data_IF_075698871865
#
_entry.id   IF_075698871865
#
_cell.length_a   1.000
_cell.length_b   1.000
_cell.length_c   1.000
_cell.angle_alpha   90.00
_cell.angle_beta   90.00
_cell.angle_gamma   90.00
#
_symmetry.space_group_name_H-M   'P 1'
#
loop_
_entity.id
_entity.type
_entity.pdbx_description
1 polymer ?
#
# COMPACT_ATOMS: atom_id res chain seq x y z
N UNK A 1 -4.93 -64.44 -4.57
CA UNK A 1 -5.60 -63.88 -5.03
C UNK A 1 -6.30 -64.23 -6.19
N UNK A 2 -7.10 -65.62 -6.92
CA UNK A 2 -7.18 -65.62 -8.06
C UNK A 2 -7.69 -64.26 -9.12
N UNK A 3 -6.99 -65.29 -9.73
CA UNK A 3 -7.24 -64.08 -11.51
C UNK A 3 -8.73 -63.40 -11.66
N UNK A 4 -9.79 -64.43 -11.26
CA UNK A 4 -11.14 -64.00 -11.46
C UNK A 4 -11.29 -62.75 -10.15
N UNK A 5 -10.82 -62.63 -8.90
CA UNK A 5 -10.99 -61.47 -8.71
C UNK A 5 -10.25 -60.27 -8.85
N UNK A 6 -8.83 -60.77 -9.78
CA UNK A 6 -8.16 -59.45 -10.02
C UNK A 6 -8.91 -58.88 -11.45
N UNK A 7 -9.75 -59.60 -12.40
CA UNK A 7 -10.42 -59.11 -13.27
C UNK A 7 -11.63 -58.69 -12.99
N UNK A 8 -12.36 -59.47 -12.15
CA UNK A 8 -13.42 -58.06 -11.59
C UNK A 8 -13.00 -56.85 -10.73
N UNK A 9 -11.73 -57.01 -10.01
CA UNK A 9 -11.25 -55.76 -9.59
C UNK A 9 -10.80 -54.58 -10.51
N UNK A 10 -10.53 -55.13 -11.99
CA UNK A 10 -10.01 -53.76 -13.10
C UNK A 10 -11.09 -53.41 -13.60
N UNK A 11 -12.21 -54.52 -14.01
CA UNK A 11 -13.06 -53.96 -14.48
C UNK A 11 -14.36 -53.15 -13.80
N UNK A 12 -14.21 -53.48 -12.54
CA UNK A 12 -14.63 -52.09 -11.59
C UNK A 12 -14.08 -51.04 -11.60
N UNK A 13 -12.75 -51.00 -12.04
CA UNK A 13 -12.30 -49.68 -11.70
C UNK A 13 -12.39 -48.89 -13.22
N UNK A 14 -12.18 -49.69 -14.28
CA UNK A 14 -12.74 -49.20 -15.69
C UNK A 14 -14.03 -48.66 -15.53
N UNK A 15 -15.16 -49.28 -14.83
CA UNK A 15 -16.51 -48.56 -14.95
C UNK A 15 -16.60 -47.66 -14.27
N UNK A 16 -16.11 -47.81 -13.04
CA UNK A 16 -15.61 -46.83 -12.28
C UNK A 16 -15.26 -45.33 -12.72
N UNK A 17 -13.88 -45.71 -13.48
CA UNK A 17 -13.54 -44.22 -14.47
C UNK A 17 -14.41 -44.27 -15.59
N UNK A 18 -15.25 -44.49 -16.11
CA UNK A 18 -15.86 -44.40 -17.54
C UNK A 18 -17.21 -43.72 -16.82
N UNK A 19 -17.80 -43.91 -16.09
CA UNK A 19 -19.15 -43.21 -15.24
C UNK A 19 -18.50 -41.75 -14.48
N UNK A 20 -17.21 -41.60 -13.97
CA UNK A 20 -16.46 -40.61 -13.34
C UNK A 20 -16.12 -39.57 -14.93
N UNK A 21 -15.90 -40.31 -15.90
CA UNK A 21 -15.01 -39.60 -17.23
C UNK A 21 -16.51 -39.18 -17.39
N UNK A 22 -17.63 -39.76 -17.62
CA UNK A 22 -19.22 -39.49 -18.67
C UNK A 22 -19.76 -37.75 -17.81
N UNK A 23 -19.45 -38.34 -16.46
CA UNK A 23 -19.80 -37.34 -15.56
C UNK A 23 -19.11 -36.08 -15.76
N UNK A 24 -17.77 -35.61 -15.93
CA UNK A 24 -16.83 -35.02 -16.23
C UNK A 24 -17.08 -34.27 -17.50
N UNK A 25 -17.46 -34.90 -18.34
CA UNK A 25 -18.05 -34.76 -20.09
C UNK A 25 -18.87 -33.78 -19.80
N UNK A 26 -19.89 -34.18 -19.36
CA UNK A 26 -21.49 -33.35 -18.66
C UNK A 26 -21.51 -32.10 -18.34
N UNK A 27 -20.72 -32.38 -17.11
CA UNK A 27 -20.53 -31.45 -16.62
C UNK A 27 -20.04 -30.17 -17.39
N UNK A 28 -18.66 -30.79 -17.74
CA UNK A 28 -17.77 -29.91 -18.81
C UNK A 28 -18.74 -29.51 -19.93
N UNK A 29 -19.42 -29.34 -20.86
CA UNK A 29 -20.90 -29.04 -21.52
C UNK A 29 -21.48 -28.61 -21.04
N UNK A 30 -22.41 -28.78 -19.72
CA UNK A 30 -23.21 -27.75 -19.39
C UNK A 30 -22.15 -26.38 -18.43
N UNK A 31 -21.12 -26.40 -18.64
CA UNK A 31 -20.63 -25.08 -18.33
C UNK A 31 -20.30 -24.29 -19.57
N UNK A 32 -19.31 -24.95 -20.30
CA UNK A 32 -19.38 -24.51 -21.64
C UNK A 32 -20.91 -23.70 -22.30
N UNK A 33 -21.64 -24.28 -21.92
CA UNK A 33 -22.95 -23.56 -22.69
C UNK A 33 -23.41 -23.04 -21.88
N UNK A 34 -23.30 -22.42 -20.11
CA UNK A 34 -23.78 -21.55 -19.49
C UNK A 34 -22.58 -20.06 -19.42
N UNK A 35 -21.26 -20.92 -20.04
CA UNK A 35 -20.54 -19.80 -20.01
C UNK A 35 -20.87 -18.98 -21.47
N UNK A 36 -21.20 -19.82 -22.92
CA UNK A 36 -21.88 -19.47 -23.92
C UNK A 36 -23.15 -18.40 -23.68
N UNK A 37 -23.52 -19.02 -23.27
CA UNK A 37 -25.04 -18.23 -22.48
C UNK A 37 -24.86 -16.96 -22.49
N UNK A 38 -24.01 -16.68 -21.17
CA UNK A 38 -23.42 -15.77 -20.34
C UNK A 38 -22.86 -14.59 -21.12
N UNK A 39 -21.59 -15.14 -22.28
CA UNK A 39 -20.68 -14.20 -22.76
C UNK A 39 -21.92 -13.58 -23.87
N UNK A 40 -22.51 -13.93 -24.64
CA UNK A 40 -23.31 -13.80 -25.56
C UNK A 40 -24.24 -12.74 -25.13
N UNK A 41 -25.19 -12.84 -24.10
CA UNK A 41 -25.84 -12.11 -23.84
C UNK A 41 -25.35 -10.67 -22.88
N UNK A 42 -24.12 -10.66 -22.24
CA UNK A 42 -23.67 -9.27 -21.39
C UNK A 42 -23.42 -8.06 -22.26
N UNK A 43 -23.34 -6.93 -22.04
CA UNK A 43 -22.70 -5.98 -22.59
C UNK A 43 -21.74 -5.47 -22.50
N UNK A 44 -20.89 -5.54 -21.45
CA UNK A 44 -19.65 -5.11 -20.61
C UNK A 44 -18.55 -5.32 -21.79
N UNK A 45 -18.31 -6.91 -21.86
CA UNK A 45 -17.13 -7.23 -22.65
C UNK A 45 -17.19 -7.39 -23.99
N UNK A 46 -17.06 -6.69 -25.06
CA UNK A 46 -16.69 -7.01 -26.54
C UNK A 46 -16.45 -8.46 -26.74
N UNK A 47 -15.48 -8.61 -26.85
CA UNK A 47 -14.38 -9.61 -27.15
C UNK A 47 -15.13 -10.97 -26.45
N UNK A 48 -15.33 -11.16 -25.19
CA UNK A 48 -16.41 -12.45 -24.70
C UNK A 48 -17.35 -12.83 -25.47
N UNK A 49 -18.28 -11.45 -26.06
CA UNK A 49 -19.46 -11.56 -26.68
C UNK A 49 -19.08 -11.72 -28.01
N UNK A 50 -17.96 -11.26 -28.77
CA UNK A 50 -17.67 -12.01 -30.10
C UNK A 50 -17.49 -12.88 -30.30
N UNK A 51 -16.24 -13.53 -29.44
CA UNK A 51 -15.73 -14.93 -29.05
C UNK A 51 -16.18 -15.58 -28.06
N UNK A 52 -17.12 -15.72 -27.87
CA UNK A 52 -17.83 -16.83 -25.97
C UNK A 52 -17.03 -17.95 -26.00
N UNK A 53 -17.05 -18.16 -24.94
CA UNK A 53 -15.99 -18.84 -24.34
C UNK A 53 -14.51 -18.54 -24.19
N UNK A 54 -14.46 -18.73 -25.43
CA UNK A 54 -12.17 -18.78 -25.85
C UNK A 54 -12.04 -17.51 -25.88
N UNK A 55 -12.69 -16.51 -25.57
CA UNK A 55 -12.24 -15.32 -25.85
C UNK A 55 -12.27 -14.44 -23.58
N UNK A 56 -12.68 -15.57 -22.60
CA UNK A 56 -12.26 -15.74 -21.16
C UNK A 56 -10.48 -15.92 -21.12
N UNK A 57 -10.12 -16.71 -22.20
CA UNK A 57 -8.98 -16.99 -21.87
C UNK A 57 -8.16 -15.70 -22.39
N UNK A 58 -8.43 -15.35 -23.08
CA UNK A 58 -7.72 -13.72 -23.37
C UNK A 58 -7.41 -13.13 -21.69
N UNK A 59 -8.18 -12.55 -21.46
CA UNK A 59 -8.48 -12.33 -19.78
C UNK A 59 -7.86 -12.92 -19.01
N UNK A 60 -7.54 -14.18 -19.06
CA UNK A 60 -7.14 -15.08 -18.19
C UNK A 60 -5.49 -15.03 -18.28
N UNK A 61 -4.93 -15.02 -19.39
CA UNK A 61 -3.71 -14.57 -20.12
C UNK A 61 -3.19 -13.92 -19.69
N UNK A 62 -4.03 -12.49 -19.81
CA UNK A 62 -3.69 -10.97 -19.36
C UNK A 62 -3.55 -11.05 -17.92
N UNK A 63 -3.88 -11.33 -16.98
CA UNK A 63 -3.73 -11.32 -16.08
C UNK A 63 -2.49 -12.21 -15.19
N UNK A 64 -2.41 -13.14 -15.94
CA UNK A 64 -1.70 -14.47 -15.94
C UNK A 64 -0.13 -13.80 -16.55
N UNK A 65 0.05 -13.04 -17.16
CA UNK A 65 0.76 -12.40 -18.06
C UNK A 65 1.59 -11.66 -16.90
N UNK A 66 1.08 -10.62 -16.11
CA UNK A 66 1.32 -9.46 -15.46
C UNK A 66 2.04 -10.30 -14.30
N UNK A 67 1.78 -11.26 -13.50
CA UNK A 67 2.63 -12.23 -12.45
C UNK A 67 3.53 -12.70 -13.35
N UNK A 68 3.85 -13.31 -14.66
CA UNK A 68 5.22 -14.31 -15.22
C UNK A 68 5.71 -12.43 -15.39
N UNK A 69 5.47 -11.74 -16.42
CA UNK A 69 5.82 -10.17 -16.53
C UNK A 69 7.05 -10.08 -15.12
N UNK A 70 6.27 -9.99 -14.23
CA UNK A 70 6.84 -9.11 -12.59
C UNK A 70 7.71 -10.53 -12.25
N UNK A 71 7.85 -11.44 -12.38
CA UNK A 71 8.74 -12.81 -11.46
C UNK A 71 9.60 -13.23 -12.96
N UNK A 72 9.45 -13.27 -13.72
CA UNK A 72 9.90 -14.30 -14.66
C UNK A 72 10.90 -13.44 -15.79
N UNK A 73 9.92 -12.06 -16.36
CA UNK A 73 10.50 -11.80 -17.97
C UNK A 73 11.27 -10.29 -17.38
N UNK A 74 10.77 -9.55 -16.13
CA UNK A 74 10.95 -8.12 -16.30
C UNK A 74 12.71 -8.32 -15.89
N UNK A 75 13.65 -7.19 -16.40
CA UNK A 75 14.74 -7.13 -16.26
C UNK A 75 14.92 -6.15 -14.73
N UNK A 76 16.31 -6.44 -14.17
CA UNK A 76 16.58 -6.15 -12.70
C UNK A 76 15.91 -4.63 -12.78
N UNK A 77 15.82 -3.85 -13.75
CA UNK A 77 16.04 -2.41 -13.46
C UNK A 77 14.63 -1.80 -14.31
N UNK A 78 13.82 -2.72 -14.72
CA UNK A 78 12.78 -2.30 -15.93
C UNK A 78 11.25 -1.90 -15.05
N UNK A 79 11.37 -2.33 -13.77
CA UNK A 79 9.95 -2.33 -13.11
C UNK A 79 9.78 -1.02 -12.25
N UNK A 80 8.74 0.15 -12.52
CA UNK A 80 8.49 1.38 -11.70
C UNK A 80 7.33 0.78 -10.98
N UNK A 81 6.93 1.69 -9.78
CA UNK A 81 8.48 2.45 -9.38
C UNK A 81 9.40 1.57 -8.53
N UNK A 82 9.02 1.04 -8.38
CA UNK A 82 10.68 0.16 -7.55
C UNK A 82 10.67 -1.43 -8.47
N UNK A 83 12.10 -1.47 -8.98
CA UNK A 83 12.36 -2.14 -9.63
C UNK A 83 13.40 -3.61 -8.99
N UNK A 84 12.88 -4.75 -9.29
CA UNK A 84 13.74 -6.02 -8.71
C UNK A 84 14.90 -5.74 -7.74
N UNK A 85 15.98 -4.65 -8.41
CA UNK A 85 17.41 -4.78 -7.93
C UNK A 85 16.66 -3.74 -6.51
N UNK A 86 16.09 -3.18 -6.15
CA UNK A 86 16.14 -2.55 -5.50
C UNK A 86 14.95 -3.07 -4.29
N UNK A 87 13.84 -3.65 -4.90
CA UNK A 87 12.99 -4.85 -3.83
C UNK A 87 14.24 -5.51 -2.99
N UNK A 88 15.70 -6.16 -3.83
CA UNK A 88 16.39 -7.20 -3.43
C UNK A 88 17.24 -6.94 -2.47
N UNK A 89 17.37 -5.60 -2.94
CA UNK A 89 18.67 -4.58 -1.84
C UNK A 89 17.65 -4.42 -0.35
N UNK A 90 16.35 -3.97 -0.60
CA UNK A 90 15.73 -4.18 0.89
C UNK A 90 15.41 -4.67 1.55
N UNK A 91 14.95 -6.61 1.08
CA UNK A 91 15.08 -7.82 1.38
C UNK A 91 16.09 -8.23 2.17
N UNK A 92 17.47 -7.56 1.61
CA UNK A 92 18.77 -8.22 2.33
C UNK A 92 19.06 -7.20 3.23
N UNK A 93 19.03 -5.94 3.40
CA UNK A 93 19.30 -5.05 4.34
C UNK A 93 18.23 -5.28 5.64
N UNK A 94 16.78 -5.69 5.10
CA UNK A 94 16.05 -6.37 6.44
C UNK A 94 16.48 -7.64 6.93
N UNK A 95 17.34 -8.52 6.22
CA UNK A 95 17.83 -9.77 6.94
C UNK A 95 19.25 -9.34 7.52
N UNK A 96 19.54 -7.80 7.71
CA UNK A 96 21.29 -7.77 8.26
C UNK A 96 22.40 -8.36 7.10
N UNK A 97 21.62 -8.77 5.87
CA UNK A 97 22.72 -9.59 5.16
C UNK A 97 23.86 -8.45 4.36
N UNK A 98 24.83 -8.82 3.89
CA UNK A 98 25.12 -7.93 3.18
C UNK A 98 25.32 -7.58 1.63
N UNK A 99 24.68 -6.47 1.39
CA UNK A 99 24.16 -5.55 -0.06
C UNK A 99 24.71 -4.85 -0.47
N UNK A 100 26.12 -4.69 -0.22
CA UNK A 100 27.69 -4.55 -1.27
C UNK A 100 27.85 -5.08 -2.43
N UNK A 101 27.63 -4.16 -3.27
CA UNK A 101 27.90 -4.94 -4.84
C UNK A 101 29.16 -5.10 -5.26
N UNK A 102 30.07 -5.69 -5.71
CA UNK A 102 31.56 -5.90 -5.88
C UNK A 102 32.26 -5.41 -6.61
N UNK A 103 31.33 -4.72 -7.76
CA UNK A 103 31.89 -3.74 -8.97
C UNK A 103 31.14 -2.58 -9.07
N UNK A 104 30.64 -2.08 -8.10
CA UNK A 104 29.97 -1.01 -8.68
C UNK A 104 27.88 -0.70 -9.10
N UNK A 105 27.92 -0.14 -9.80
CA UNK A 105 26.09 0.41 -9.96
C UNK A 105 25.75 -0.35 -11.37
N UNK A 106 24.92 -1.56 -11.45
CA UNK A 106 24.33 -1.65 -12.63
C UNK A 106 23.49 -0.60 -13.24
N UNK A 107 23.47 0.52 -12.47
CA UNK A 107 22.79 1.78 -12.73
C UNK A 107 23.56 2.35 -13.81
N UNK A 108 22.98 2.93 -14.99
CA UNK A 108 23.45 3.85 -15.92
C UNK A 108 23.51 4.87 -15.39
N UNK A 109 24.79 5.76 -14.99
CA UNK A 109 24.88 6.99 -13.87
C UNK A 109 25.71 8.62 -14.69
N UNK A 110 25.62 8.09 -15.90
CA UNK A 110 25.60 9.19 -16.92
C UNK A 110 24.65 9.98 -18.11
N UNK A 111 23.43 9.69 -17.23
CA UNK A 111 22.29 10.16 -18.48
C UNK A 111 22.25 11.68 -17.93
N UNK A 112 21.99 12.65 -18.67
CA UNK A 112 21.52 14.15 -18.55
C UNK A 112 20.58 14.08 -17.46
N UNK A 113 21.02 14.93 -16.18
CA UNK A 113 20.03 14.91 -15.10
C UNK A 113 20.69 13.89 -13.84
N UNK A 114 21.78 13.28 -13.74
CA UNK A 114 21.75 12.23 -13.14
C UNK A 114 22.36 12.91 -12.12
N UNK A 115 22.50 12.44 -10.79
CA UNK A 115 23.28 13.18 -9.63
C UNK A 115 24.12 12.32 -8.90
N UNK A 116 25.13 11.99 -8.79
CA UNK A 116 25.98 11.36 -8.06
C UNK A 116 26.78 12.51 -7.15
N UNK A 117 26.91 11.21 -5.85
CA UNK A 117 28.17 11.94 -4.95
C UNK A 117 29.90 11.54 -5.21
N UNK A 118 30.52 12.60 -4.80
CA UNK A 118 32.00 12.84 -5.23
C UNK A 118 32.19 12.27 -4.18
N UNK A 119 33.29 11.44 -4.34
CA UNK A 119 34.41 10.42 -3.52
C UNK A 119 35.06 12.05 -2.34
N UNK A 120 35.61 12.31 -1.26
CA UNK A 120 36.80 13.00 -0.81
C UNK A 120 37.70 12.02 -1.07
N UNK A 121 39.03 12.95 -1.29
CA UNK A 121 40.08 12.32 -1.72
C UNK A 121 41.00 11.61 -0.21
N UNK A 122 40.25 12.34 1.03
CA UNK A 122 40.32 11.88 2.51
C UNK A 122 38.66 11.77 3.08
N UNK A 123 38.55 10.48 2.62
CA UNK A 123 37.01 10.02 3.19
C UNK A 123 36.91 10.20 5.01
N UNK A 124 36.29 10.51 5.63
CA UNK A 124 35.98 10.18 7.55
C UNK A 124 35.69 8.75 7.26
N UNK A 125 37.08 8.18 8.27
CA UNK A 125 36.55 6.56 8.43
C UNK A 125 35.03 6.32 9.10
N UNK A 126 34.90 5.12 8.95
CA UNK A 126 34.03 4.62 9.85
C UNK A 126 33.77 4.86 11.65
N UNK A 127 34.91 4.55 11.96
CA UNK A 127 35.36 4.91 13.54
C UNK A 127 35.02 6.28 13.89
N UNK A 128 35.38 7.60 12.52
CA UNK A 128 35.43 9.03 12.88
C UNK A 128 34.25 9.63 12.83
N UNK A 129 33.37 8.60 12.19
CA UNK A 129 31.77 9.01 11.65
C UNK A 129 31.08 9.31 13.26
N UNK A 130 30.49 10.45 13.33
CA UNK A 130 29.48 11.08 14.07
C UNK A 130 28.10 11.43 13.99
N UNK A 131 27.18 11.18 14.68
CA UNK A 131 25.69 10.72 14.68
C UNK A 131 25.36 12.29 14.24
N UNK A 132 24.09 12.60 13.08
CA UNK A 132 23.54 13.73 13.00
C UNK A 132 23.46 14.29 14.24
N UNK A 133 23.37 15.42 14.60
CA UNK A 133 23.32 16.75 15.53
C UNK A 133 21.50 16.37 15.45
N UNK A 134 20.76 16.43 16.54
CA UNK A 134 19.60 16.03 16.94
C UNK A 134 19.00 17.48 16.73
N UNK A 135 17.44 17.35 15.84
CA UNK A 135 17.15 18.72 15.50
C UNK A 135 15.54 18.66 15.84
N UNK A 136 15.04 20.01 16.55
CA UNK A 136 14.10 20.26 17.56
C UNK A 136 12.91 21.40 16.52
N UNK A 137 11.99 20.51 16.41
CA UNK A 137 11.03 21.39 15.84
C UNK A 137 9.54 21.91 16.69
N UNK A 138 9.96 22.91 16.13
CA UNK A 138 8.99 23.94 17.72
C UNK A 138 9.37 23.95 18.77
N UNK A 139 10.85 24.48 18.73
CA UNK A 139 11.62 25.04 19.71
C UNK A 139 11.03 26.35 20.80
N UNK A 140 11.04 26.97 19.88
CA UNK A 140 10.54 28.63 20.06
C UNK A 140 8.86 28.98 19.84
N UNK A 141 7.92 27.64 19.76
CA UNK A 141 6.74 28.12 19.06
C UNK A 141 5.59 27.43 19.35
N UNK A 142 5.59 25.76 20.39
CA UNK A 142 5.49 24.96 20.64
C UNK A 142 5.67 24.28 22.53
N UNK A 143 4.45 24.22 23.07
CA UNK A 143 4.58 24.12 24.78
C UNK A 143 5.45 22.97 24.86
N UNK A 144 5.51 21.85 23.48
CA UNK A 144 5.66 20.49 23.58
C UNK A 144 6.48 20.49 22.50
N UNK A 145 7.80 20.76 22.47
CA UNK A 145 8.64 20.56 21.17
C UNK A 145 9.05 19.14 20.98
N UNK A 146 9.00 18.77 19.67
CA UNK A 146 9.21 17.54 19.48
C UNK A 146 11.04 17.55 18.72
N UNK A 147 11.73 16.78 18.98
CA UNK A 147 13.41 16.22 18.76
C UNK A 147 13.88 15.19 18.45
N UNK A 148 14.04 14.87 16.77
CA UNK A 148 14.43 13.74 16.19
C UNK A 148 15.84 13.75 16.12
N UNK A 149 16.66 12.57 15.77
CA UNK A 149 17.77 12.51 15.70
C UNK A 149 18.17 12.00 14.28
N UNK A 150 17.03 11.95 13.82
CA UNK A 150 17.07 10.95 12.31
C UNK A 150 16.40 11.94 11.23
N UNK A 151 16.74 12.33 10.18
CA UNK A 151 16.56 12.75 9.17
C UNK A 151 15.39 12.08 8.14
N UNK A 152 15.79 10.78 8.49
CA UNK A 152 15.16 9.82 7.42
C UNK A 152 13.81 9.61 8.66
N UNK A 153 12.43 9.73 7.79
CA UNK A 153 11.36 8.97 8.79
C UNK A 153 10.20 8.27 7.54
N UNK A 154 9.59 7.71 8.13
CA UNK A 154 8.43 6.89 7.54
C UNK A 154 7.44 7.53 6.99
N UNK A 155 6.96 8.05 5.53
CA UNK A 155 6.59 9.33 5.03
C UNK A 155 5.09 8.57 5.25
N UNK A 156 4.08 9.49 4.70
CA UNK A 156 2.38 9.39 5.29
C UNK A 156 2.30 8.25 4.46
N UNK A 157 1.70 6.95 5.31
CA UNK A 157 0.99 6.01 4.98
C UNK A 157 -0.19 5.38 5.24
N UNK A 158 -1.67 5.22 4.90
CA UNK A 158 -2.76 5.45 5.94
C UNK A 158 -3.35 3.72 5.70
N UNK A 159 -4.00 3.31 6.76
CA UNK A 159 -4.18 2.23 6.99
C UNK A 159 -5.93 2.05 6.22
N UNK A 160 -5.83 0.96 5.17
CA UNK A 160 -6.83 0.52 4.32
C UNK A 160 -6.03 1.27 3.35
N UNK A 161 -5.11 1.75 2.79
CA UNK A 161 -4.40 2.08 1.32
C UNK A 161 -3.45 1.15 1.68
N UNK A 162 -2.51 0.93 2.96
CA UNK A 162 -1.27 -0.25 2.85
C UNK A 162 -2.47 -1.27 3.83
N UNK A 163 -2.26 -2.67 3.89
CA UNK A 163 -3.01 -3.72 4.99
C UNK A 163 -2.62 -3.29 6.38
N UNK A 164 -2.95 -4.01 7.20
CA UNK A 164 -2.85 -3.97 8.66
C UNK A 164 -1.65 -4.47 9.64
N UNK A 165 -0.83 -5.41 8.09
CA UNK A 165 0.36 -6.36 8.51
C UNK A 165 1.39 -4.99 8.32
N UNK A 166 1.44 -4.57 7.03
CA UNK A 166 2.19 -3.64 6.68
C UNK A 166 2.15 -2.12 7.36
N UNK A 167 1.04 -1.82 8.36
CA UNK A 167 0.84 -0.75 9.11
C UNK A 167 1.60 -1.02 10.48
N UNK A 168 1.64 -2.19 10.59
CA UNK A 168 1.90 -2.61 12.14
C UNK A 168 3.66 -2.95 12.02
N UNK A 169 4.15 -3.80 10.57
CA UNK A 169 5.47 -3.81 10.96
C UNK A 169 6.33 -2.15 10.42
N UNK A 170 5.85 -1.49 9.94
CA UNK A 170 6.33 0.00 9.83
C UNK A 170 6.11 0.47 11.14
N UNK A 171 5.25 0.44 11.91
CA UNK A 171 5.00 1.16 13.80
C UNK A 171 6.20 0.31 14.35
N UNK A 172 6.33 -0.76 14.17
CA UNK A 172 7.20 -1.59 14.71
C UNK A 172 9.34 -1.53 14.60
N UNK A 173 8.94 -0.92 13.35
CA UNK A 173 10.60 -0.71 12.57
C UNK A 173 10.76 0.98 13.20
N UNK A 174 9.59 1.63 12.91
CA UNK A 174 9.77 2.80 13.76
C UNK A 174 10.26 3.20 14.94
N UNK A 175 9.37 2.30 15.54
CA UNK A 175 9.86 2.16 17.06
C UNK A 175 11.61 1.96 17.17
N UNK A 176 12.42 0.44 16.56
CA UNK A 176 12.97 0.28 16.66
C UNK A 176 14.40 1.22 16.11
N UNK A 177 14.01 2.16 15.03
CA UNK A 177 14.61 2.86 14.45
C UNK A 177 14.92 4.53 15.50
N UNK A 178 14.09 4.57 16.53
CA UNK A 178 14.13 5.68 17.01
C UNK A 178 13.52 6.58 15.80
N UNK A 179 12.56 6.16 15.09
CA UNK A 179 11.79 7.24 13.76
C UNK A 179 10.37 7.83 14.01
N UNK A 180 9.57 8.48 13.37
CA UNK A 180 8.42 8.64 13.78
C UNK A 180 8.04 7.79 12.35
N UNK A 181 6.29 7.25 12.41
CA UNK A 181 6.07 7.35 11.58
C UNK A 181 4.43 7.93 11.24
N UNK A 182 4.70 8.72 9.81
CA UNK A 182 3.08 9.20 9.44
C UNK A 182 1.86 8.65 9.26
N UNK A 183 0.76 8.97 9.87
CA UNK A 183 -0.72 8.23 9.83
C UNK A 183 -1.02 7.99 8.29
N UNK A 184 -0.19 8.94 7.75
CA UNK A 184 -1.41 9.55 6.28
C UNK A 184 -2.86 10.00 6.43
N UNK A 185 -3.48 10.44 5.63
CA UNK A 185 -4.82 11.13 5.96
C UNK A 185 -5.68 10.01 5.93
N UNK A 186 -5.38 9.09 6.52
CA UNK A 186 -7.03 7.95 6.57
C UNK A 186 -7.27 7.42 8.04
N UNK A 187 -6.96 8.68 8.80
CA UNK A 187 -6.96 8.54 10.24
C UNK A 187 -5.82 7.80 11.34
N UNK A 188 -5.92 8.03 12.24
CA UNK A 188 -5.03 7.02 13.30
C UNK A 188 -5.57 5.42 13.81
N UNK A 189 -5.23 4.64 13.16
CA UNK A 189 -5.24 3.11 12.94
C UNK A 189 -4.80 2.87 14.51
N UNK A 190 -5.24 1.98 15.98
CA UNK A 190 -4.41 1.19 16.34
C UNK A 190 -3.39 0.59 15.96
N UNK A 191 -3.47 -0.27 14.85
CA UNK A 191 -2.48 -0.65 14.13
C UNK A 191 -0.76 0.41 13.86
N UNK A 192 -0.97 1.62 14.10
CA UNK A 192 -0.18 2.73 13.93
C UNK A 192 0.57 2.72 15.51
N UNK A 193 -0.37 2.55 16.54
CA UNK A 193 0.34 2.72 18.04
C UNK A 193 1.05 1.75 18.40
N UNK A 194 0.83 0.19 17.84
CA UNK A 194 0.85 -0.89 18.33
C UNK A 194 2.43 -1.07 18.52
N UNK A 195 3.28 -0.68 17.65
CA UNK A 195 4.76 -0.25 17.72
C UNK A 195 5.17 0.66 18.64
N UNK A 196 4.75 1.29 19.36
CA UNK A 196 4.82 2.26 20.46
C UNK A 196 6.34 3.16 19.52
N UNK A 197 5.75 3.22 18.32
CA UNK A 197 7.10 4.41 17.61
C UNK A 197 6.27 5.91 17.83
N UNK A 198 6.52 7.09 17.78
CA UNK A 198 6.53 8.64 17.77
C UNK A 198 5.55 8.92 16.27
N UNK A 199 4.44 9.12 16.16
CA UNK A 199 3.46 9.55 15.48
C UNK A 199 3.13 10.80 15.00
N UNK A 200 3.58 11.19 13.26
CA UNK A 200 2.90 12.20 12.51
C UNK A 200 1.73 12.00 12.95
N UNK A 201 0.22 12.72 13.24
CA UNK A 201 -1.16 12.62 12.36
C UNK A 201 -0.84 13.59 11.41
N UNK A 202 -1.24 12.56 10.57
CA UNK A 202 -2.26 13.96 9.03
C UNK A 202 -3.24 14.06 8.74
N UNK A 203 -3.43 15.44 9.09
CA UNK A 203 -4.58 16.31 8.47
C UNK A 203 -4.78 16.48 7.46
N UNK A 204 -5.22 15.74 6.17
CA UNK A 204 -5.23 15.93 4.83
C UNK A 204 -6.73 16.23 4.43
N UNK A 205 -7.24 16.71 3.49
CA UNK A 205 -8.33 17.65 2.51
C UNK A 205 -9.75 17.09 3.20
N UNK A 206 -10.05 15.61 2.99
CA UNK A 206 -10.96 15.07 3.72
C UNK A 206 -11.06 15.15 5.97
N UNK A 207 -9.92 15.50 6.08
CA UNK A 207 -10.27 15.29 8.01
C UNK A 207 -10.58 14.14 8.27
N UNK A 208 -10.21 13.15 7.69
CA UNK A 208 -10.71 11.70 8.15
C UNK A 208 -10.08 11.72 9.78
N UNK A 209 -10.83 11.45 10.72
CA UNK A 209 -10.16 10.66 11.95
C UNK A 209 -10.38 12.12 13.08
N UNK A 210 -10.73 13.10 12.28
CA UNK A 210 -11.00 14.70 13.01
C UNK A 210 -12.13 15.27 12.25
N UNK A 211 -12.60 14.92 11.65
CA UNK A 211 -14.11 15.58 11.10
C UNK A 211 -15.26 15.33 12.08
N UNK A 212 -16.15 16.15 12.17
CA UNK A 212 -17.78 16.16 11.86
C UNK A 212 -18.74 15.83 10.78
N UNK A 213 -19.59 15.39 11.23
CA UNK A 213 -20.57 14.88 10.04
C UNK A 213 -20.79 15.68 8.95
N UNK A 214 -20.37 17.05 8.76
CA UNK A 214 -20.73 17.88 7.58
C UNK A 214 -18.92 18.13 6.96
N UNK A 215 -17.76 17.31 7.31
CA UNK A 215 -16.53 17.17 7.14
C UNK A 215 -15.65 18.05 7.44
N UNK A 216 -16.20 19.52 8.65
CA UNK A 216 -15.28 20.34 9.05
C UNK A 216 -14.48 19.68 10.47
N UNK A 217 -13.46 20.20 10.65
CA UNK A 217 -12.43 19.82 11.63
C UNK A 217 -13.45 19.74 12.91
N UNK A 218 -13.22 19.03 13.73
CA UNK A 218 -13.60 18.32 15.11
C UNK A 218 -12.82 18.59 16.24
N UNK A 219 -13.25 19.56 17.17
CA UNK A 219 -11.47 20.09 18.42
C UNK A 219 -12.20 18.44 19.33
N UNK A 220 -13.16 17.89 19.20
CA UNK A 220 -13.36 17.20 20.21
C UNK A 220 -12.54 15.67 20.05
N UNK A 221 -12.51 15.64 18.83
CA UNK A 221 -11.84 14.56 18.38
C UNK A 221 -10.08 15.09 17.83
N UNK A 222 -9.67 15.77 17.50
CA UNK A 222 -8.87 16.40 17.57
C UNK A 222 -7.74 16.15 19.01
N UNK A 223 -8.43 16.61 19.74
CA UNK A 223 -8.27 16.95 20.95
C UNK A 223 -7.88 15.15 21.71
N UNK A 224 -8.63 14.10 21.12
CA UNK A 224 -8.73 13.15 21.46
C UNK A 224 -7.08 12.46 20.59
N UNK A 225 -7.10 12.61 19.59
CA UNK A 225 -6.04 12.30 18.70
C UNK A 225 -4.40 12.92 19.80
N UNK A 226 -4.72 14.23 20.00
CA UNK A 226 -4.13 14.86 20.58
C UNK A 226 -3.54 14.65 21.86
N UNK A 227 -4.59 13.76 22.41
CA UNK A 227 -4.28 12.91 24.12
C UNK A 227 -3.36 11.53 24.08
N UNK A 228 -3.27 10.79 22.71
CA UNK A 228 -2.23 10.10 23.00
C UNK A 228 -0.54 10.29 23.03
N UNK A 229 0.03 9.41 24.04
CA UNK A 229 1.58 9.99 24.24
C UNK A 229 2.37 9.84 23.11
N UNK A 230 2.00 9.02 21.69
CA UNK A 230 2.81 8.40 20.79
C UNK A 230 2.65 10.12 20.11
N UNK A 231 1.73 10.10 19.33
CA UNK A 231 1.14 11.80 18.73
C UNK A 231 1.58 12.98 18.98
N UNK A 232 3.21 13.11 18.32
CA UNK A 232 4.07 13.89 18.76
C UNK A 232 4.19 15.49 17.77
N UNK A 233 3.01 15.43 16.50
CA UNK A 233 3.13 16.38 15.74
C UNK A 233 1.64 16.43 14.84
N UNK A 234 0.92 17.25 14.84
CA UNK A 234 0.35 17.43 13.29
C UNK A 234 0.40 17.61 12.02
N UNK A 235 0.48 17.08 10.86
CA UNK A 235 0.76 17.81 9.49
C UNK A 235 -0.35 17.81 8.99
N UNK A 236 -0.08 19.45 9.22
CA UNK A 236 -1.47 19.96 7.21
C UNK A 236 -1.29 19.28 5.86
N UNK A 237 -1.87 18.21 5.28
CA UNK A 237 -2.02 18.14 3.81
C UNK A 237 -2.61 19.34 3.27
N UNK A 238 -1.93 20.24 2.33
CA UNK A 238 -2.64 20.86 1.49
C UNK A 238 -3.27 20.67 -0.02
N UNK A 239 -2.77 19.74 -0.13
CA UNK A 239 -3.42 19.11 -1.26
C UNK A 239 -3.15 17.84 -1.90
N UNK A 240 -3.61 17.19 -2.94
CA UNK A 240 -3.55 15.44 -3.31
C UNK A 240 -2.25 15.55 -4.87
N UNK A 241 -1.29 15.70 -4.51
CA UNK A 241 0.13 15.93 -5.33
C UNK A 241 -0.24 14.84 -6.57
N UNK A 242 -0.25 13.61 -6.26
CA UNK A 242 0.05 12.01 -6.99
C UNK A 242 -1.20 12.06 -8.01
N UNK A 243 -2.34 13.08 -7.61
CA UNK A 243 -3.69 12.75 -8.62
C UNK A 243 -3.87 14.21 -9.02
N UNK A 244 -3.65 15.29 -9.56
CA UNK A 244 -3.75 16.20 -9.79
C UNK A 244 -5.60 16.34 -10.27
N UNK A 245 -6.06 17.28 -9.71
CA UNK A 245 -7.92 17.89 -10.09
C UNK A 245 -8.41 16.66 -9.44
N UNK A 246 -8.07 15.35 -8.75
CA UNK A 246 -8.73 13.97 -8.30
C UNK A 246 -8.36 14.27 -6.93
N UNK A 247 -8.81 14.02 -5.57
CA UNK A 247 -8.07 13.97 -4.54
C UNK A 247 -8.09 11.76 -3.92
N UNK A 248 -7.87 11.83 -3.19
CA UNK A 248 -7.44 10.45 -2.78
C UNK A 248 -9.00 9.44 -2.73
N UNK A 249 -8.61 8.19 -3.14
CA UNK A 249 -9.78 7.41 -3.57
C UNK A 249 -9.45 6.27 -2.72
N UNK A 250 -10.26 5.69 -1.69
CA UNK A 250 -10.22 3.99 -1.41
C UNK A 250 -11.87 3.93 -1.80
N UNK A 251 -11.81 2.71 -2.80
CA UNK A 251 -13.21 2.44 -2.96
C UNK A 251 -13.93 1.76 -1.76
N UNK A 252 -15.09 1.67 -2.07
CA UNK A 252 -16.39 1.42 -0.93
C UNK A 252 -16.03 -0.07 -0.45
N UNK A 253 -15.64 -0.87 -1.74
CA UNK A 253 -15.48 -2.68 -1.22
C UNK A 253 -14.39 -2.52 -0.54
N UNK A 254 -13.36 -1.81 -0.23
CA UNK A 254 -12.32 -1.78 0.91
C UNK A 254 -12.30 -1.37 2.33
N UNK A 255 -13.65 -0.29 2.46
CA UNK A 255 -14.19 0.59 3.25
C UNK A 255 -14.78 -0.50 3.85
N UNK A 256 -14.31 -1.49 5.02
CA UNK A 256 -15.10 -2.35 6.23
C UNK A 256 -14.84 -1.08 7.56
N UNK A 257 -15.96 -2.04 8.02
CA UNK A 257 -16.94 -1.07 9.59
C UNK A 257 -15.55 -0.04 10.48
N UNK A 258 -13.96 -0.95 10.39
CA UNK A 258 -13.12 -0.61 11.60
C UNK A 258 -13.01 0.55 10.34
N UNK A 259 -12.57 0.17 9.21
CA UNK A 259 -11.78 1.40 8.54
C UNK A 259 -12.53 2.57 8.39
N UNK A 260 -14.15 2.62 8.10
CA UNK A 260 -15.50 3.58 8.28
C UNK A 260 -15.36 4.34 9.83
N UNK A 261 -15.15 3.47 10.70
CA UNK A 261 -15.06 4.01 12.27
C UNK A 261 -14.13 5.48 12.29
N UNK A 262 -12.78 4.89 11.55
CA UNK A 262 -11.90 5.48 11.82
C UNK A 262 -11.47 6.58 11.16
N UNK A 263 -12.41 6.31 9.70
CA UNK A 263 -12.28 7.46 9.08
C UNK A 263 -13.54 8.62 9.36
N UNK A 264 -14.59 7.75 10.28
CA UNK A 264 -15.68 9.00 10.03
C UNK A 264 -16.72 8.80 9.07
N UNK A 265 -16.85 7.87 8.26
CA UNK A 265 -17.71 7.65 6.78
C UNK A 265 -18.35 6.93 7.22
N UNK A 266 -19.11 6.75 6.18
CA UNK A 266 -20.35 5.31 6.07
C UNK A 266 -19.32 3.76 5.47
N UNK A 267 -19.58 2.57 5.68
CA UNK A 267 -19.44 1.38 5.73
C UNK A 267 -19.82 1.58 4.27
N UNK A 268 -18.45 0.68 3.14
CA UNK A 268 -19.02 0.15 2.41
C UNK A 268 -19.44 1.64 1.02
N UNK A 269 -18.99 2.94 1.56
CA UNK A 269 -18.63 3.78 0.57
C UNK A 269 -17.16 4.35 -0.02
N UNK A 270 -17.68 4.97 -1.08
CA UNK A 270 -16.27 5.22 -1.93
C UNK A 270 -15.51 6.17 -0.16
N UNK A 271 -14.43 6.41 0.16
CA UNK A 271 -13.71 6.95 0.31
C UNK A 271 -12.82 8.32 -0.49
N UNK A 272 -13.54 9.27 -0.73
CA UNK A 272 -12.92 9.95 -1.49
C UNK A 272 -12.88 11.87 -1.02
N UNK A 273 -11.15 11.87 -0.71
CA UNK A 273 -10.70 13.27 -0.43
C UNK A 273 -10.62 14.43 -1.38
N UNK A 274 -11.20 15.76 -1.40
CA UNK A 274 -10.97 16.64 -2.18
C UNK A 274 -9.89 16.75 -2.61
N UNK A 275 -9.54 17.45 -3.52
CA UNK A 275 -8.29 18.01 -3.96
C UNK A 275 -7.54 19.16 -3.10
N UNK A 276 -8.45 19.72 -2.24
CA UNK A 276 -7.44 20.72 -1.53
C UNK A 276 -8.79 20.87 -0.39
N UNK A 277 -8.26 21.48 0.76
CA UNK A 277 -9.37 22.09 1.88
C UNK A 277 -10.10 22.92 1.09
N UNK A 278 -11.85 22.21 1.95
CA UNK A 278 -13.05 23.22 1.75
C UNK A 278 -12.97 24.66 2.24
N UNK A 279 -12.37 24.60 3.64
CA UNK A 279 -12.49 25.93 3.95
C UNK A 279 -10.84 26.64 4.24
N UNK A 280 -9.73 26.00 3.31
CA UNK A 280 -8.40 26.78 3.16
C UNK A 280 -8.35 27.37 2.06
N UNK A 281 -8.99 28.94 1.94
CA UNK A 281 -8.73 29.18 0.36
C UNK A 281 -7.34 30.45 -0.01
N UNK A 282 -7.03 30.64 1.03
CA UNK A 282 -5.94 31.29 1.30
C UNK A 282 -4.75 31.15 1.97
N UNK A 283 -3.81 32.02 2.17
CA UNK A 283 -2.50 32.12 3.45
C UNK A 283 -3.16 32.48 4.84
N UNK A 284 -4.28 33.14 4.81
CA UNK A 284 -4.30 33.36 6.22
C UNK A 284 -5.66 32.29 6.67
N UNK A 285 -6.36 32.34 5.96
CA UNK A 285 -6.88 30.77 6.26
C UNK A 285 -6.32 29.69 6.73
N UNK A 286 -4.67 29.50 6.12
CA UNK A 286 -3.69 28.16 6.48
C UNK A 286 -3.34 28.78 7.91
N UNK A 287 -2.66 29.77 7.87
CA UNK A 287 -2.65 29.94 9.42
C UNK A 287 -3.52 30.42 10.47
N UNK A 288 -4.80 30.58 9.78
CA UNK A 288 -5.63 30.52 10.97
C UNK A 288 -5.49 29.04 11.57
N UNK A 289 -5.87 28.31 10.46
CA UNK A 289 -5.99 26.15 11.03
C UNK A 289 -4.48 25.97 11.33
N UNK A 290 -3.26 26.48 11.22
CA UNK A 290 -1.95 25.93 12.05
C UNK A 290 -2.55 26.47 13.20
N UNK A 291 -2.54 27.86 13.62
CA UNK A 291 -2.86 28.73 14.87
C UNK A 291 -3.90 27.61 16.04
N UNK A 292 -5.32 26.77 14.85
CA UNK A 292 -6.49 26.37 15.25
C UNK A 292 -5.55 24.56 15.86
N UNK A 293 -4.95 24.21 15.03
CA UNK A 293 -4.43 22.88 15.46
C UNK A 293 -3.43 22.75 16.58
#
# INVERSE_FOLDING_TARGET
>A
MELAELHRLAQGIIEGGALVLAFLVVVGLLTITVMYLVDTTQTKQTIRRNYPVVGRFRYFFEHLGEFFRQYFFALDREELPFNRAERSWVYRAAKETDSTVAFGSTRPLNQEGDIIFLNSAFPTLEEDAVEPRPVTIGAESCTQPYTTSSILNISAMSYGAISQPAVEALSKGAAEAGIWYNTGEGGLSPFHLEGGCDIVFQIGTAKYGVRDLEGRLDDSKLRDIAAHEQVRMFEIKMSQGAKPGKGGILPGAKVTAEIARIRGIPEHSDSISPNGHPDVRSVEDLLAMVDHV
#
